data_IF_023805173940
#
_entry.id   IF_023805173940
#
_cell.length_a   1.000
_cell.length_b   1.000
_cell.length_c   1.000
_cell.angle_alpha   90.00
_cell.angle_beta   90.00
_cell.angle_gamma   90.00
#
_symmetry.space_group_name_H-M   'P 1'
#
loop_
_entity.id
_entity.type
_entity.pdbx_description
1 polymer ?
#
# COMPACT_ATOMS: atom_id res chain seq x y z
N UNK A 1 -32.84 58.06 -4.87
CA UNK A 1 -32.32 56.55 -4.25
C UNK A 1 -31.08 55.97 -5.51
N UNK A 2 -29.83 55.80 -5.19
CA UNK A 2 -28.93 55.40 -5.70
C UNK A 2 -28.45 54.09 -5.46
N UNK A 3 -28.79 53.08 -5.39
CA UNK A 3 -27.94 52.20 -4.49
C UNK A 3 -26.84 51.16 -5.28
N UNK A 4 -25.41 51.18 -4.71
CA UNK A 4 -24.43 50.97 -5.34
C UNK A 4 -24.17 49.76 -4.96
N UNK A 5 -24.09 48.72 -5.64
CA UNK A 5 -23.95 47.11 -5.13
C UNK A 5 -22.64 47.25 -6.25
N UNK A 6 -21.61 46.79 -4.90
CA UNK A 6 -20.13 46.63 -5.31
C UNK A 6 -20.17 45.03 -4.53
N UNK A 7 -19.78 44.19 -5.88
CA UNK A 7 -19.49 43.09 -6.47
C UNK A 7 -18.27 42.81 -5.59
N UNK A 8 -18.15 42.69 -4.46
CA UNK A 8 -16.85 41.73 -4.03
C UNK A 8 -16.68 40.48 -4.37
N UNK A 9 -16.14 40.30 -5.56
CA UNK A 9 -15.36 39.38 -6.25
C UNK A 9 -14.65 38.16 -5.21
N UNK A 10 -15.30 37.08 -4.35
CA UNK A 10 -14.79 35.77 -3.38
C UNK A 10 -13.94 35.34 -4.35
N UNK A 11 -12.15 35.26 -4.33
CA UNK A 11 -11.29 35.10 -5.04
C UNK A 11 -11.61 33.20 -4.07
N UNK A 12 -11.97 32.43 -4.80
CA UNK A 12 -11.88 30.89 -4.29
C UNK A 12 -10.18 30.01 -4.43
N UNK A 13 -10.14 30.73 -3.27
CA UNK A 13 -8.60 29.94 -3.46
C UNK A 13 -8.62 28.26 -3.37
N UNK A 14 -9.03 27.81 -4.76
CA UNK A 14 -8.40 26.18 -4.66
C UNK A 14 -7.22 25.85 -4.09
N UNK A 15 -7.05 25.59 -2.59
CA UNK A 15 -6.54 24.72 -2.19
C UNK A 15 -6.04 23.55 -2.62
N UNK A 16 -5.41 23.03 -3.61
CA UNK A 16 -4.81 22.17 -4.27
C UNK A 16 -3.74 21.18 -3.04
N UNK A 17 -4.80 20.57 -1.98
CA UNK A 17 -4.14 19.85 -1.38
C UNK A 17 -3.44 19.10 -1.97
N UNK A 18 -1.92 19.10 -2.11
CA UNK A 18 -0.92 18.40 -2.92
C UNK A 18 -0.55 17.27 -1.75
N UNK A 19 -1.15 16.60 -1.03
CA UNK A 19 -0.77 15.56 -0.82
C UNK A 19 0.70 14.65 -1.14
N UNK A 20 1.86 15.32 -1.20
CA UNK A 20 2.82 14.96 -1.64
C UNK A 20 3.51 13.78 -0.63
N UNK A 21 3.04 12.88 -0.41
CA UNK A 21 3.19 11.97 0.53
C UNK A 21 4.57 11.40 0.31
N UNK A 22 5.37 11.89 1.51
CA UNK A 22 7.01 11.06 1.26
C UNK A 22 7.64 9.53 0.77
N UNK A 23 8.32 9.65 -0.02
CA UNK A 23 8.63 8.35 -0.20
C UNK A 23 8.87 7.20 0.41
N UNK A 24 9.65 7.47 1.48
CA UNK A 24 9.75 7.12 2.84
C UNK A 24 8.41 6.28 3.67
N UNK A 25 7.41 7.17 3.56
CA UNK A 25 5.99 6.92 4.04
C UNK A 25 5.58 5.77 3.11
N UNK A 26 5.51 6.21 2.18
CA UNK A 26 4.60 4.94 0.97
C UNK A 26 5.63 3.59 1.29
N UNK A 27 6.94 3.66 1.30
CA UNK A 27 7.19 2.52 1.09
C UNK A 27 7.23 2.08 2.91
N UNK A 28 6.73 2.37 3.81
CA UNK A 28 6.37 1.59 4.83
C UNK A 28 5.35 1.45 5.02
N UNK A 29 4.16 1.43 4.26
CA UNK A 29 3.04 1.18 4.09
C UNK A 29 3.05 -0.51 3.03
N UNK A 30 4.05 -0.03 2.30
CA UNK A 30 4.38 -1.40 1.41
C UNK A 30 4.52 -2.45 2.14
N UNK A 31 5.52 -2.03 3.11
CA UNK A 31 6.54 -2.96 3.97
C UNK A 31 5.58 -3.85 4.92
N UNK A 32 4.89 -2.70 5.34
CA UNK A 32 3.47 -3.47 6.24
C UNK A 32 2.40 -4.30 5.82
N UNK A 33 2.24 -3.87 4.43
CA UNK A 33 1.44 -4.92 3.58
C UNK A 33 2.26 -6.24 3.17
N UNK A 34 3.51 -5.97 2.89
CA UNK A 34 4.53 -7.77 2.89
C UNK A 34 4.62 -8.11 3.91
N UNK A 35 4.44 -7.50 4.80
CA UNK A 35 4.42 -8.11 6.33
C UNK A 35 3.20 -9.12 6.21
N UNK A 36 1.79 -8.68 6.20
CA UNK A 36 0.90 -9.42 6.31
C UNK A 36 0.57 -10.51 5.62
N UNK A 37 0.74 -10.15 4.31
CA UNK A 37 0.19 -10.99 3.08
C UNK A 37 1.59 -12.36 3.78
N UNK A 38 2.68 -11.93 3.64
CA UNK A 38 3.51 -13.21 3.91
C UNK A 38 3.21 -13.73 5.46
N UNK A 39 2.73 -13.16 6.36
CA UNK A 39 2.13 -13.70 7.39
C UNK A 39 1.14 -14.57 7.34
N UNK A 40 0.21 -14.46 6.61
CA UNK A 40 -1.30 -15.12 5.95
C UNK A 40 -0.42 -16.03 5.33
N UNK A 41 0.36 -16.34 4.56
CA UNK A 41 0.73 -17.39 3.91
C UNK A 41 1.53 -18.15 4.68
N UNK A 42 2.49 -17.52 5.28
CA UNK A 42 2.98 -18.64 6.85
C UNK A 42 2.10 -19.19 7.39
N UNK A 43 0.93 -18.54 7.72
CA UNK A 43 -0.19 -19.32 8.55
C UNK A 43 -1.20 -20.23 7.64
N UNK A 44 -1.07 -20.93 6.31
CA UNK A 44 -2.13 -21.00 5.35
C UNK A 44 -2.95 -20.55 5.24
N UNK A 45 -3.32 -19.57 5.20
CA UNK A 45 -4.49 -18.62 4.78
C UNK A 45 -4.57 -19.25 3.00
N UNK A 46 -5.53 -19.32 2.41
CA UNK A 46 -5.51 -19.86 1.12
C UNK A 46 -5.71 -17.93 0.34
N UNK A 47 -4.66 -18.14 -1.11
CA UNK A 47 -5.03 -17.31 -1.86
C UNK A 47 -5.90 -16.40 -2.17
N UNK A 48 -6.92 -17.03 -2.01
CA UNK A 48 -8.20 -16.58 -3.13
C UNK A 48 -9.27 -15.55 -1.85
N UNK A 49 -8.38 -16.13 -0.57
CA UNK A 49 -9.20 -15.06 0.50
C UNK A 49 -8.75 -13.46 0.47
N UNK A 50 -7.26 -13.51 0.35
CA UNK A 50 -6.76 -12.42 -0.05
C UNK A 50 -6.53 -12.10 -1.04
N UNK A 51 -6.74 -12.92 -2.56
CA UNK A 51 -7.72 -12.07 -3.68
C UNK A 51 -8.57 -11.07 -3.23
N UNK A 52 -9.63 -11.89 -2.89
CA UNK A 52 -10.92 -11.17 -2.75
C UNK A 52 -10.98 -9.90 -1.87
N UNK A 53 -10.11 -9.91 -0.98
CA UNK A 53 -9.64 -8.71 -0.12
C UNK A 53 -9.16 -7.49 -1.23
N UNK A 54 -8.04 -7.95 -2.00
CA UNK A 54 -7.64 -6.64 -3.31
C UNK A 54 -8.79 -6.52 -4.17
N UNK A 55 -9.29 -7.08 -4.08
CA UNK A 55 -10.49 -6.60 -5.27
C UNK A 55 -11.00 -6.24 -5.05
N UNK A 56 -11.86 -5.97 -4.03
CA UNK A 56 -12.20 -5.12 -3.21
C UNK A 56 -11.59 -3.55 -2.81
N UNK A 57 -10.68 -3.38 -3.31
CA UNK A 57 -9.93 -2.15 -3.28
C UNK A 57 -10.12 -1.16 -4.29
N UNK A 58 -10.59 -0.07 -3.81
CA UNK A 58 -11.21 1.31 -5.38
C UNK A 58 -9.84 1.57 -5.50
N UNK A 59 -9.12 1.75 -5.03
CA UNK A 59 -7.50 2.39 -5.81
C UNK A 59 -6.92 1.39 -6.66
N UNK A 60 -6.86 1.39 -8.17
CA UNK A 60 -6.43 0.56 -8.90
C UNK A 60 -4.95 -0.03 -8.24
N UNK A 61 -4.12 0.81 -8.23
CA UNK A 61 -2.59 0.90 -7.98
C UNK A 61 -2.28 0.71 -6.51
N UNK A 62 -3.17 0.79 -5.52
CA UNK A 62 -3.37 -0.73 -4.62
C UNK A 62 -3.44 -1.33 -4.47
N UNK A 63 -4.48 -1.87 -5.47
CA UNK A 63 -4.98 -2.95 -6.10
C UNK A 63 -4.27 -4.17 -6.69
N UNK A 64 -3.18 -3.44 -7.54
CA UNK A 64 -2.31 -4.21 -8.45
C UNK A 64 -1.30 -4.34 -7.53
N UNK A 65 -0.81 -4.07 -6.74
CA UNK A 65 0.28 -4.02 -5.47
C UNK A 65 -0.04 -4.64 -4.71
N UNK A 66 -1.23 -4.89 -4.18
CA UNK A 66 -1.62 -5.89 -3.07
C UNK A 66 -1.46 -7.54 -3.80
N UNK A 67 -1.91 -7.55 -5.15
CA UNK A 67 -2.34 -8.84 -6.07
C UNK A 67 -0.68 -9.15 -6.32
N UNK A 68 0.11 -7.92 -6.58
CA UNK A 68 1.70 -8.49 -6.63
C UNK A 68 1.76 -9.48 -5.69
N UNK A 69 2.01 -8.78 -4.19
CA UNK A 69 2.33 -9.06 -3.33
C UNK A 69 1.82 -10.35 -2.91
N UNK A 70 0.56 -10.95 -2.87
CA UNK A 70 0.04 -11.95 -2.37
C UNK A 70 0.68 -12.72 -3.93
N UNK A 71 0.71 -13.19 -5.06
CA UNK A 71 1.60 -13.83 -6.51
C UNK A 71 3.27 -14.30 -5.53
N UNK A 72 3.81 -13.21 -5.51
CA UNK A 72 4.85 -13.16 -4.78
C UNK A 72 4.82 -13.92 -3.59
N UNK A 73 4.60 -13.99 -2.63
CA UNK A 73 4.50 -14.64 -1.14
C UNK A 73 3.62 -16.16 -1.61
N UNK A 74 2.73 -16.67 -2.44
CA UNK A 74 2.42 -17.58 -2.59
C UNK A 74 3.44 -18.79 -3.20
N UNK A 75 4.48 -18.07 -3.93
CA UNK A 75 5.26 -18.77 -4.70
C UNK A 75 6.33 -18.89 -3.19
N UNK A 76 6.57 -18.45 -2.31
CA UNK A 76 7.11 -19.05 -1.11
C UNK A 76 6.87 -20.01 -0.48
N UNK A 77 7.54 -21.16 0.17
CA UNK A 77 7.50 -22.23 1.04
C UNK A 77 6.73 -21.58 2.50
N UNK A 78 5.80 -22.67 2.81
CA UNK A 78 5.51 -22.45 4.06
C UNK A 78 6.24 -23.07 5.29
N UNK A 79 6.95 -22.48 6.09
CA UNK A 79 7.58 -23.44 7.07
C UNK A 79 6.97 -23.77 8.41
N UNK A 80 7.71 -25.32 8.88
CA UNK A 80 7.21 -25.30 10.14
C UNK A 80 7.55 -24.51 10.98
N UNK A 81 8.15 -24.40 11.63
CA UNK A 81 9.14 -23.76 12.40
C UNK A 81 8.77 -22.27 12.36
N UNK A 82 8.90 -21.65 14.04
CA UNK A 82 8.55 -20.29 14.00
C UNK A 82 9.61 -19.41 13.84
N UNK A 83 11.02 -20.21 14.09
CA UNK A 83 12.03 -18.99 13.59
C UNK A 83 12.40 -19.06 11.99
N UNK A 84 12.31 -20.11 11.06
CA UNK A 84 12.26 -19.38 9.76
C UNK A 84 11.06 -19.21 9.40
N UNK A 85 9.64 -18.80 9.78
CA UNK A 85 8.74 -18.52 9.54
C UNK A 85 8.97 -16.79 9.83
N UNK A 86 9.51 -16.65 10.90
CA UNK A 86 9.96 -15.10 11.05
C UNK A 86 10.71 -14.65 10.35
N UNK A 87 12.20 -15.55 9.91
CA UNK A 87 12.51 -15.02 8.69
C UNK A 87 12.25 -14.41 7.63
N UNK A 88 11.48 -15.85 6.78
CA UNK A 88 10.16 -15.43 5.75
C UNK A 88 9.72 -14.32 5.50
N UNK A 89 9.16 -14.28 6.79
CA UNK A 89 8.61 -12.88 6.90
C UNK A 89 9.11 -11.15 6.67
N UNK A 90 10.15 -12.04 7.48
CA UNK A 90 10.83 -10.34 7.74
C UNK A 90 11.93 -10.01 6.39
N UNK A 91 12.62 -10.68 5.60
CA UNK A 91 13.12 -10.98 4.87
C UNK A 91 12.07 -10.81 3.01
N UNK A 92 10.86 -10.93 3.32
CA UNK A 92 10.04 -10.63 2.24
C UNK A 92 9.78 -9.43 2.64
N UNK A 93 9.75 -8.57 3.59
CA UNK A 93 8.91 -7.21 3.85
C UNK A 93 9.86 -6.32 3.21
N UNK A 94 11.43 -6.58 3.79
CA UNK A 94 12.36 -6.01 3.56
C UNK A 94 12.65 -6.11 1.75
N UNK A 95 12.74 -7.00 1.08
CA UNK A 95 12.63 -6.84 -0.11
C UNK A 95 11.80 -5.93 -0.87
N UNK A 96 10.40 -5.82 -0.24
CA UNK A 96 9.55 -4.88 -0.81
C UNK A 96 9.91 -3.46 -0.30
N UNK A 97 9.80 -3.27 0.56
CA UNK A 97 10.57 -2.21 1.01
C UNK A 97 11.58 -1.62 0.21
N UNK A 98 12.46 -1.97 0.14
CA UNK A 98 13.64 -1.81 -1.04
C UNK A 98 13.18 -1.49 -2.14
N UNK A 99 13.05 -2.52 -2.82
CA UNK A 99 12.23 -2.17 -4.30
C UNK A 99 11.40 -1.08 -4.36
N UNK A 100 10.51 -0.95 -3.15
CA UNK A 100 9.84 0.42 -3.40
C UNK A 100 10.71 1.72 -3.29
N UNK A 101 11.57 1.83 -2.19
CA UNK A 101 12.50 2.89 -2.87
C UNK A 101 13.42 3.05 -4.07
N UNK A 102 13.98 2.43 -4.28
CA UNK A 102 14.28 2.05 -5.42
C UNK A 102 13.86 2.81 -6.71
N UNK A 103 12.53 2.42 -6.53
CA UNK A 103 11.32 2.60 -7.59
C UNK A 103 11.09 3.97 -7.20
N UNK A 104 11.55 5.08 -6.18
CA UNK A 104 10.64 6.20 -5.77
C UNK A 104 11.95 7.31 -5.92
N UNK A 105 13.65 6.86 -5.47
CA UNK A 105 14.46 7.76 -5.82
C UNK A 105 14.32 8.46 -7.33
#
# INVERSE_FOLDING_TARGET
MKFKILLLSFIATSCYANESTAAPDICNIVKKVAYNVMEARQQKVPAQDLQQIADGLADEKAKQLYQDLISSAYAAKVFKTSFFKRQAIEDFQAGWYEECLRRNE
#
